data_IF_983784639894
#
_entry.id   IF_983784639894
#
_cell.length_a   1.000
_cell.length_b   1.000
_cell.length_c   1.000
_cell.angle_alpha   90.00
_cell.angle_beta   90.00
_cell.angle_gamma   90.00
#
_symmetry.space_group_name_H-M   'P 1'
#
loop_
_entity.id
_entity.type
_entity.pdbx_description
1 polymer ?
#
# COMPACT_ATOMS: atom_id res chain seq x y z
N UNK A 1 1.42 -19.37 -33.16
CA UNK A 1 0.59 -18.28 -32.35
C UNK A 1 0.45 -16.58 -33.18
N UNK A 2 -0.06 -16.37 -33.37
CA UNK A 2 -0.37 -14.82 -34.36
C UNK A 2 -0.13 -14.04 -32.73
N UNK A 3 0.79 -13.17 -33.26
CA UNK A 3 1.30 -12.05 -32.15
C UNK A 3 0.42 -10.95 -31.87
N UNK A 4 -0.54 -10.81 -32.87
CA UNK A 4 -1.56 -9.91 -32.52
C UNK A 4 -2.77 -10.10 -32.15
N UNK A 5 -2.64 -11.26 -31.52
CA UNK A 5 -4.00 -11.94 -30.89
C UNK A 5 -3.79 -11.65 -29.90
N UNK A 6 -4.87 -10.96 -28.76
CA UNK A 6 -5.18 -10.06 -27.43
C UNK A 6 -5.74 -11.45 -27.17
N UNK A 7 -4.70 -12.24 -26.34
CA UNK A 7 -4.52 -13.49 -25.20
C UNK A 7 -5.53 -12.52 -24.03
N UNK A 8 -7.27 -13.38 -23.75
CA UNK A 8 -7.59 -13.00 -22.68
C UNK A 8 -7.62 -14.48 -22.21
N UNK A 9 -6.71 -13.96 -20.77
CA UNK A 9 -6.58 -15.15 -19.68
C UNK A 9 -7.78 -15.26 -18.73
N UNK A 10 -8.51 -16.60 -18.66
CA UNK A 10 -9.58 -17.03 -17.46
C UNK A 10 -8.92 -17.44 -16.56
N UNK A 11 -8.92 -16.82 -15.19
CA UNK A 11 -8.64 -17.87 -14.02
C UNK A 11 -9.79 -18.02 -12.78
N UNK A 12 -10.41 -19.38 -12.80
CA UNK A 12 -11.03 -19.18 -12.01
C UNK A 12 -10.15 -19.07 -10.43
N UNK A 13 -10.61 -18.39 -9.27
CA UNK A 13 -10.38 -18.05 -7.98
C UNK A 13 -11.51 -18.53 -7.27
N UNK A 14 -10.40 -19.13 -5.80
CA UNK A 14 -11.59 -19.05 -4.52
C UNK A 14 -10.69 -18.44 -3.42
N UNK A 15 -11.32 -17.60 -2.75
CA UNK A 15 -10.86 -17.12 -1.42
C UNK A 15 -11.74 -17.17 -0.48
N UNK A 16 -11.35 -16.94 0.37
CA UNK A 16 -11.82 -17.06 1.84
C UNK A 16 -11.49 -15.94 3.29
N UNK A 17 -12.41 -15.29 3.02
CA UNK A 17 -12.42 -14.40 4.24
C UNK A 17 -13.79 -14.79 5.67
N UNK A 18 -13.68 -13.58 6.88
CA UNK A 18 -14.65 -13.68 7.30
C UNK A 18 -15.98 -13.30 7.29
N UNK A 19 -15.82 -11.99 6.36
CA UNK A 19 -17.29 -11.31 6.34
C UNK A 19 -17.70 -11.98 4.99
N UNK A 20 -16.86 -12.05 3.52
CA UNK A 20 -17.86 -12.67 2.42
C UNK A 20 -17.81 -14.44 2.53
N UNK A 21 -17.22 -15.30 3.42
CA UNK A 21 -17.36 -16.24 3.45
C UNK A 21 -16.27 -17.32 3.08
N UNK A 22 -16.60 -18.43 2.37
CA UNK A 22 -16.01 -18.87 0.64
C UNK A 22 -16.52 -18.49 -0.64
N UNK A 23 -15.85 -17.55 -1.33
CA UNK A 23 -16.15 -16.86 -2.02
C UNK A 23 -15.17 -16.85 -3.68
N UNK A 24 -16.09 -17.62 -4.21
CA UNK A 24 -15.87 -18.63 -5.24
C UNK A 24 -15.83 -17.74 -6.58
N UNK A 25 -14.47 -17.15 -7.90
CA UNK A 25 -14.35 -16.17 -8.71
C UNK A 25 -14.26 -16.08 -9.57
N UNK A 26 -13.36 -15.31 -10.49
CA UNK A 26 -13.09 -15.47 -12.03
C UNK A 26 -11.89 -14.05 -12.24
N UNK A 27 -10.94 -14.25 -12.68
CA UNK A 27 -10.28 -13.07 -13.28
C UNK A 27 -9.85 -13.38 -14.63
N UNK A 28 -10.48 -12.18 -15.27
CA UNK A 28 -10.12 -11.62 -16.80
C UNK A 28 -9.09 -10.88 -16.62
N UNK A 29 -7.75 -10.94 -17.38
CA UNK A 29 -6.54 -10.72 -17.88
C UNK A 29 -5.88 -10.84 -18.81
N UNK A 30 -5.00 -9.83 -19.73
CA UNK A 30 -4.71 -9.91 -20.94
C UNK A 30 -2.88 -9.73 -20.62
N UNK A 31 -2.66 -10.02 -19.70
CA UNK A 31 -1.23 -10.36 -19.01
C UNK A 31 -0.31 -11.14 -20.28
N UNK A 32 0.44 -10.68 -21.10
CA UNK A 32 1.24 -12.03 -21.73
C UNK A 32 2.30 -12.05 -21.50
N UNK A 33 3.57 -13.10 -22.15
CA UNK A 33 4.68 -13.19 -22.36
C UNK A 33 5.52 -11.75 -22.88
N UNK A 34 4.66 -11.09 -23.90
CA UNK A 34 4.90 -10.02 -24.58
C UNK A 34 4.47 -8.99 -23.46
N UNK A 35 5.59 -7.81 -23.22
CA UNK A 35 5.24 -6.64 -22.88
C UNK A 35 3.65 -5.67 -24.14
N UNK A 36 2.66 -5.92 -23.28
CA UNK A 36 1.55 -4.91 -23.82
C UNK A 36 1.28 -3.40 -23.53
N UNK A 37 1.22 -2.06 -23.96
CA UNK A 37 1.30 -1.29 -23.41
C UNK A 37 -0.26 -0.50 -22.51
N UNK A 38 -1.27 -1.63 -23.35
CA UNK A 38 -2.32 -1.63 -22.52
C UNK A 38 -2.83 -2.82 -21.55
N UNK A 39 -2.76 -3.01 -20.46
CA UNK A 39 -2.91 -4.18 -19.96
C UNK A 39 -4.14 -4.14 -18.71
N UNK A 40 -4.94 -5.31 -18.75
CA UNK A 40 -6.13 -5.12 -17.68
C UNK A 40 -6.23 -6.16 -17.01
N UNK A 41 -7.12 -6.17 -16.04
CA UNK A 41 -7.45 -7.13 -14.63
C UNK A 41 -8.61 -7.00 -13.95
N UNK A 42 -9.40 -7.50 -14.39
CA UNK A 42 -10.64 -7.62 -13.69
C UNK A 42 -11.28 -9.03 -13.30
N UNK A 43 -11.74 -8.50 -12.10
CA UNK A 43 -11.51 -9.66 -10.49
C UNK A 43 -12.75 -9.61 -9.95
N UNK A 44 -13.78 -10.81 -10.26
CA UNK A 44 -15.32 -10.83 -9.68
C UNK A 44 -15.16 -12.19 -9.33
N UNK A 45 -15.86 -11.85 -7.99
CA UNK A 45 -16.18 -13.13 -7.26
C UNK A 45 -17.30 -12.90 -6.44
N UNK A 46 -18.39 -13.89 -5.86
CA UNK A 46 -19.23 -13.93 -4.85
C UNK A 46 -19.48 -14.19 -3.64
N UNK A 47 -19.66 -13.50 -2.79
CA UNK A 47 -19.43 -13.53 -1.05
C UNK A 47 -20.53 -13.79 -0.98
N UNK A 48 -20.27 -15.47 -0.61
CA UNK A 48 -21.46 -16.54 -0.12
C UNK A 48 -21.94 -16.34 1.27
N UNK A 49 -21.53 -15.25 2.24
CA UNK A 49 -22.03 -14.78 3.56
C UNK A 49 -23.27 -13.62 3.19
N UNK A 50 -22.51 -12.93 2.36
CA UNK A 50 -23.09 -11.34 2.14
C UNK A 50 -24.09 -11.58 0.62
N UNK A 51 -24.01 -12.48 0.06
CA UNK A 51 -24.75 -13.05 -0.99
C UNK A 51 -24.95 -12.15 -2.10
N UNK A 52 -23.86 -11.14 -2.57
CA UNK A 52 -23.28 -10.01 -3.34
C UNK A 52 -22.04 -9.95 -3.60
N UNK A 53 -22.03 -9.40 -4.93
CA UNK A 53 -20.37 -9.72 -5.79
C UNK A 53 -20.05 -8.55 -5.38
N UNK A 54 -18.47 -9.14 -4.92
CA UNK A 54 -17.41 -8.02 -4.76
C UNK A 54 -16.45 -8.30 -5.89
N UNK A 55 -15.25 -7.55 -5.62
CA UNK A 55 -13.92 -7.51 -6.43
C UNK A 55 -13.29 -5.98 -6.85
N UNK A 56 -12.60 -6.47 -7.67
CA UNK A 56 -11.92 -5.02 -8.45
C UNK A 56 -11.69 -5.07 -9.73
N UNK A 57 -11.25 -3.75 -10.61
CA UNK A 57 -10.99 -3.51 -11.94
C UNK A 57 -9.35 -2.64 -12.18
N UNK A 58 -9.03 -3.32 -12.79
CA UNK A 58 -7.37 -2.71 -12.84
C UNK A 58 -6.76 -2.20 -14.44
N UNK A 59 -7.11 -1.28 -14.52
CA UNK A 59 -6.42 -0.70 -16.15
C UNK A 59 -5.54 -0.51 -15.43
N UNK A 60 -4.13 -0.51 -17.00
CA UNK A 60 -2.92 0.01 -16.96
C UNK A 60 -2.60 0.25 -18.72
N UNK A 61 -2.03 1.35 -18.64
CA UNK A 61 -2.05 1.70 -19.96
C UNK A 61 -0.26 2.10 -19.74
N UNK A 62 0.73 1.43 -20.33
CA UNK A 62 2.59 2.17 -20.44
C UNK A 62 2.85 2.92 -21.70
N UNK A 63 3.10 4.29 -21.40
CA UNK A 63 3.76 4.73 -22.71
C UNK A 63 5.55 4.63 -22.64
N UNK A 64 6.36 4.44 -23.00
CA UNK A 64 7.39 4.07 -23.19
C UNK A 64 7.64 4.99 -24.40
N UNK A 65 8.18 6.37 -23.04
CA UNK A 65 8.43 7.46 -24.38
C UNK A 65 10.52 7.07 -24.66
N UNK A 66 10.07 6.68 -26.52
CA UNK A 66 11.65 6.71 -26.95
C UNK A 66 12.25 8.06 -26.71
N UNK A 67 12.38 8.82 -25.99
CA UNK A 67 12.59 10.61 -25.18
C UNK A 67 14.00 9.87 -25.01
N UNK A 68 14.89 10.79 -25.30
CA UNK A 68 16.41 10.55 -24.61
C UNK A 68 16.75 9.85 -23.08
N UNK A 69 15.67 10.05 -21.97
CA UNK A 69 15.98 10.09 -20.89
C UNK A 69 15.38 8.62 -19.64
N UNK A 70 15.28 7.70 -21.32
CA UNK A 70 14.95 6.44 -20.85
C UNK A 70 13.27 6.88 -19.59
N UNK A 71 12.46 7.31 -19.94
CA UNK A 71 11.02 7.39 -19.16
C UNK A 71 10.32 7.05 -19.63
N UNK A 72 9.36 6.33 -18.97
CA UNK A 72 8.24 6.01 -18.75
C UNK A 72 7.16 6.03 -18.11
N UNK A 73 5.77 6.24 -18.84
CA UNK A 73 4.59 7.34 -17.56
C UNK A 73 3.76 5.98 -17.76
N UNK A 74 3.34 5.68 -16.43
CA UNK A 74 1.83 4.24 -16.71
C UNK A 74 0.29 5.41 -15.95
N UNK A 75 -0.12 5.06 -16.60
CA UNK A 75 -1.90 5.55 -16.46
C UNK A 75 -2.53 4.73 -16.13
N UNK A 76 -2.85 4.31 -14.49
CA UNK A 76 -3.84 3.28 -14.12
C UNK A 76 -4.72 3.94 -13.11
N UNK A 77 -6.00 2.92 -13.64
CA UNK A 77 -7.25 3.57 -13.39
C UNK A 77 -7.70 1.96 -12.18
N UNK A 78 -7.78 2.27 -10.92
CA UNK A 78 -8.14 1.12 -10.06
C UNK A 78 -9.98 1.52 -9.21
N UNK A 79 -10.35 0.49 -9.43
CA UNK A 79 -11.30 0.54 -8.72
C UNK A 79 -11.99 -1.26 -8.26
N UNK A 80 -11.95 -1.29 -6.72
CA UNK A 80 -11.94 -2.16 -5.80
C UNK A 80 -13.60 -2.09 -4.92
N UNK A 81 -13.92 -3.20 -4.65
CA UNK A 81 -15.23 -3.08 -4.03
C UNK A 81 -15.51 -4.83 -2.94
N UNK A 82 -15.33 -4.37 -1.85
CA UNK A 82 -15.12 -5.43 -0.90
C UNK A 82 -15.58 -5.23 0.68
N UNK A 83 -16.40 -6.31 1.41
CA UNK A 83 -16.45 -6.34 2.67
C UNK A 83 -15.19 -5.86 3.53
N UNK A 84 -15.59 -5.03 4.75
CA UNK A 84 -14.51 -4.82 6.04
C UNK A 84 -14.66 -5.05 6.93
N UNK A 85 -16.35 -5.15 7.02
CA UNK A 85 -16.88 -6.03 8.66
C UNK A 85 -18.68 -6.58 7.85
N UNK A 86 -19.28 -7.00 8.87
CA UNK A 86 -20.74 -8.24 8.44
C UNK A 86 -21.64 -6.85 7.88
N UNK A 87 -22.08 -7.19 6.78
CA UNK A 87 -22.82 -6.11 5.89
C UNK A 87 -22.40 -4.86 5.93
N UNK A 88 -20.89 -4.46 6.14
CA UNK A 88 -20.51 -3.09 5.32
C UNK A 88 -19.29 -3.23 4.60
N UNK A 89 -19.89 -2.97 3.36
CA UNK A 89 -18.82 -2.85 2.56
C UNK A 89 -17.72 -1.17 2.11
N UNK A 90 -16.92 -1.14 1.28
CA UNK A 90 -16.15 -0.31 1.14
C UNK A 90 -15.96 -0.33 -0.82
N UNK A 91 -16.17 1.32 -1.26
CA UNK A 91 -15.92 0.81 -2.19
C UNK A 91 -14.43 2.03 -2.66
N UNK A 92 -13.38 1.86 -3.47
CA UNK A 92 -12.66 2.62 -3.58
C UNK A 92 -12.10 2.91 -5.08
N UNK A 93 -12.26 4.34 -5.42
CA UNK A 93 -11.72 4.30 -7.01
C UNK A 93 -10.66 5.40 -6.54
N UNK A 94 -9.68 5.06 -7.63
CA UNK A 94 -8.09 5.23 -7.93
C UNK A 94 -7.65 5.42 -9.12
N UNK A 95 -7.87 6.10 -9.61
CA UNK A 95 -6.97 6.64 -11.12
C UNK A 95 -5.64 7.52 -10.51
N UNK A 96 -4.63 7.09 -11.19
CA UNK A 96 -2.97 7.71 -10.93
C UNK A 96 -2.24 7.61 -12.17
N UNK A 97 -1.03 8.94 -11.95
CA UNK A 97 -0.11 8.37 -13.54
C UNK A 97 1.15 8.49 -12.28
N UNK A 98 2.01 7.58 -12.94
CA UNK A 98 3.57 6.85 -12.78
C UNK A 98 4.53 7.76 -13.55
N UNK A 99 5.16 8.12 -13.07
CA UNK A 99 6.87 8.75 -14.35
C UNK A 99 7.85 8.03 -13.68
N UNK A 100 8.36 7.34 -13.96
CA UNK A 100 9.71 6.24 -14.17
C UNK A 100 10.52 6.99 -14.44
N UNK A 101 12.27 7.41 -13.79
CA UNK A 101 13.03 7.86 -14.57
C UNK A 101 14.35 6.62 -14.59
N UNK A 102 14.91 6.65 -15.39
CA UNK A 102 15.57 5.61 -15.19
C UNK A 102 17.32 6.45 -15.85
N UNK A 103 18.16 5.91 -15.29
CA UNK A 103 19.50 6.45 -15.75
C UNK A 103 19.72 6.22 -17.12
N UNK A 104 20.31 7.44 -17.92
CA UNK A 104 20.67 7.13 -19.29
C UNK A 104 21.59 6.64 -19.71
N UNK A 105 22.46 6.24 -18.57
CA UNK A 105 24.12 6.00 -19.21
C UNK A 105 24.31 4.27 -18.77
N UNK A 106 23.65 3.92 -17.80
CA UNK A 106 23.75 2.63 -17.46
C UNK A 106 22.05 1.53 -17.46
N UNK A 107 22.08 0.92 -18.60
CA UNK A 107 20.84 -0.22 -19.09
C UNK A 107 20.79 -1.34 -17.34
N UNK A 108 22.19 -1.18 -16.63
CA UNK A 108 22.18 -2.39 -15.49
C UNK A 108 22.25 -1.26 -14.29
N UNK A 109 21.40 0.14 -14.32
CA UNK A 109 21.30 0.65 -13.17
C UNK A 109 20.52 -0.30 -12.25
N UNK A 110 20.71 0.06 -10.46
CA UNK A 110 19.58 -0.75 -10.08
C UNK A 110 19.17 0.79 -9.51
N UNK A 111 19.59 2.03 -9.49
CA UNK A 111 19.02 3.06 -9.16
C UNK A 111 17.22 3.11 -10.17
N UNK A 112 16.29 3.55 -9.50
CA UNK A 112 14.98 3.64 -9.94
C UNK A 112 14.51 5.04 -9.01
N UNK A 113 13.91 5.59 -9.89
CA UNK A 113 13.64 7.08 -10.00
C UNK A 113 12.36 7.14 -10.09
N UNK A 114 10.82 7.11 -9.32
CA UNK A 114 9.25 7.37 -9.96
C UNK A 114 8.67 9.15 -8.72
N UNK A 115 8.07 9.45 -9.88
CA UNK A 115 6.73 10.31 -9.65
C UNK A 115 5.58 9.84 -9.54
N UNK A 116 4.98 9.94 -8.57
CA UNK A 116 3.10 9.22 -8.71
C UNK A 116 2.45 10.30 -8.19
N UNK A 117 1.32 10.63 -8.85
CA UNK A 117 0.62 10.92 -8.58
C UNK A 117 -0.82 10.58 -8.60
N UNK A 118 -1.54 10.47 -7.11
CA UNK A 118 -2.80 9.53 -7.43
C UNK A 118 -4.07 10.05 -6.36
N UNK A 119 -4.91 9.82 -7.13
CA UNK A 119 -6.64 10.44 -6.17
C UNK A 119 -7.36 9.22 -5.47
N UNK A 120 -7.47 8.90 -4.52
CA UNK A 120 -8.48 8.01 -4.20
C UNK A 120 -9.61 8.47 -3.22
N UNK A 121 -10.94 7.91 -4.05
CA UNK A 121 -12.16 8.46 -3.31
C UNK A 121 -12.70 7.03 -2.78
N UNK A 122 -12.56 6.97 -1.54
CA UNK A 122 -13.25 6.43 -0.95
C UNK A 122 -14.65 6.28 -0.19
N UNK A 123 -15.72 5.22 -0.12
CA UNK A 123 -16.72 5.24 -0.12
C UNK A 123 -17.21 4.16 0.80
N UNK A 124 -17.74 4.38 2.46
CA UNK A 124 -18.08 3.39 3.21
C UNK A 124 -19.76 3.38 3.25
N UNK A 125 -19.84 2.01 3.87
CA UNK A 125 -21.10 1.64 4.54
C UNK A 125 -21.11 1.81 6.00
N UNK A 126 -22.00 2.50 6.54
CA UNK A 126 -21.95 2.46 8.08
C UNK A 126 -23.42 2.24 8.45
N UNK A 127 -23.46 1.71 9.42
CA UNK A 127 -24.74 1.29 10.17
C UNK A 127 -25.13 2.51 11.09
N UNK A 128 -23.84 3.44 11.68
CA UNK A 128 -24.11 4.07 12.59
C UNK A 128 -22.71 5.78 12.50
N UNK A 129 -23.41 6.44 12.59
CA UNK A 129 -22.59 7.66 12.11
C UNK A 129 -21.41 7.17 13.98
N UNK A 130 -20.50 6.69 13.60
CA UNK A 130 -19.47 6.88 14.79
C UNK A 130 -18.64 7.97 15.09
N UNK A 131 -18.93 8.83 16.02
CA UNK A 131 -18.40 9.76 16.24
C UNK A 131 -16.54 9.68 16.68
N UNK A 132 -16.07 10.68 15.45
CA UNK A 132 -14.80 10.90 14.81
C UNK A 132 -14.49 10.25 13.88
N UNK A 133 -14.99 9.42 13.13
CA UNK A 133 -14.98 8.75 11.68
C UNK A 133 -15.79 9.41 10.58
N UNK A 134 -14.79 9.46 9.59
CA UNK A 134 -15.41 9.79 8.01
C UNK A 134 -15.35 8.37 7.09
N UNK A 135 -16.67 8.66 6.52
CA UNK A 135 -17.07 7.53 6.06
C UNK A 135 -16.95 7.26 4.39
N UNK A 136 -17.10 9.16 3.73
CA UNK A 136 -16.47 9.10 2.68
C UNK A 136 -15.79 10.47 2.45
N UNK A 137 -14.77 9.99 1.48
CA UNK A 137 -13.74 11.01 1.56
C UNK A 137 -12.48 11.16 0.44
N UNK A 138 -12.03 11.98 -0.12
CA UNK A 138 -10.93 11.72 -1.13
C UNK A 138 -9.94 12.56 -0.47
N UNK A 139 -8.80 11.85 -1.30
CA UNK A 139 -7.49 11.79 -0.50
C UNK A 139 -6.37 12.35 -2.41
N UNK A 140 -6.01 13.00 -2.30
CA UNK A 140 -4.66 13.53 -3.26
C UNK A 140 -3.28 12.62 -2.89
N UNK A 141 -2.81 12.09 -3.27
CA UNK A 141 -1.38 11.50 -2.97
C UNK A 141 -0.55 11.89 -3.82
N UNK A 142 0.40 12.63 -3.52
CA UNK A 142 1.78 12.68 -4.24
C UNK A 142 2.81 11.36 -4.01
N UNK A 143 3.66 11.24 -4.36
CA UNK A 143 4.50 10.35 -4.02
C UNK A 143 5.89 10.41 -4.91
N UNK A 144 7.16 11.05 -4.14
CA UNK A 144 8.80 10.16 -5.11
C UNK A 144 8.80 8.83 -3.81
N UNK A 145 9.82 8.10 -4.86
CA UNK A 145 10.45 7.17 -4.74
C UNK A 145 11.54 7.18 -5.12
N UNK A 146 12.81 6.89 -4.34
CA UNK A 146 13.93 6.47 -4.90
C UNK A 146 14.23 5.00 -4.45
N UNK A 147 15.04 4.33 -5.19
CA UNK A 147 15.24 2.83 -4.61
C UNK A 147 17.02 2.59 -5.37
N UNK A 148 17.74 2.43 -4.59
CA UNK A 148 18.85 1.35 -5.32
C UNK A 148 19.18 0.38 -4.55
N UNK A 149 18.92 -0.66 -5.76
CA UNK A 149 19.05 -2.31 -4.90
C UNK A 149 20.11 -2.97 -5.28
N UNK A 150 21.37 -3.23 -4.59
CA UNK A 150 21.69 -3.81 -5.14
C UNK A 150 22.07 -5.53 -4.12
N UNK A 151 22.99 -6.39 -4.47
CA UNK A 151 23.19 -7.44 -3.55
C UNK A 151 23.57 -7.45 -2.33
N UNK A 152 24.68 -6.38 -2.28
CA UNK A 152 25.13 -6.15 -0.80
C UNK A 152 24.61 -5.51 0.07
N UNK A 153 23.56 -4.44 -0.53
CA UNK A 153 23.50 -2.73 0.53
C UNK A 153 21.90 -3.03 -0.81
N UNK A 154 20.91 -2.57 -0.47
CA UNK A 154 20.17 -1.69 -0.94
C UNK A 154 19.64 -0.48 -0.03
N UNK A 155 19.00 0.64 -0.63
CA UNK A 155 18.55 2.04 0.11
C UNK A 155 17.50 2.15 -0.48
N UNK A 156 16.19 2.19 -0.03
CA UNK A 156 14.94 2.49 -0.73
C UNK A 156 14.50 4.37 0.44
N UNK A 157 14.29 4.93 -0.50
CA UNK A 157 13.57 6.39 -0.05
C UNK A 157 12.34 6.57 -0.42
N UNK A 158 11.30 7.28 0.45
CA UNK A 158 10.43 7.85 -0.58
C UNK A 158 9.86 9.32 0.52
N UNK A 159 9.01 10.28 -0.47
CA UNK A 159 8.98 11.15 0.04
C UNK A 159 6.97 11.29 -0.47
N UNK A 160 6.26 11.19 0.57
CA UNK A 160 4.79 11.38 0.10
C UNK A 160 3.88 12.30 0.72
N UNK A 161 3.30 13.15 0.36
CA UNK A 161 2.38 13.87 0.60
C UNK A 161 1.14 13.38 0.33
N UNK A 162 0.05 13.63 1.34
CA UNK A 162 -1.47 13.45 1.12
C UNK A 162 -2.63 14.57 1.47
N UNK A 163 -3.35 14.74 0.57
CA UNK A 163 -4.02 15.89 0.81
C UNK A 163 -5.69 15.54 0.56
N UNK A 164 -6.14 15.98 1.97
CA UNK A 164 -7.60 16.07 2.05
C UNK A 164 -7.88 17.29 2.45
N UNK A 165 -9.70 17.70 2.24
CA UNK A 165 -10.35 18.47 3.05
C UNK A 165 -10.31 18.57 4.33
N UNK A 166 -9.64 17.21 4.83
CA UNK A 166 -9.63 17.65 6.50
C UNK A 166 -8.42 17.00 7.03
N UNK A 167 -7.22 16.90 5.89
CA UNK A 167 -6.05 16.88 6.70
C UNK A 167 -5.20 17.11 5.08
N UNK A 168 -3.77 17.19 5.94
CA UNK A 168 -2.48 17.04 5.29
C UNK A 168 -1.51 16.67 5.83
N UNK A 169 -1.00 16.20 5.28
CA UNK A 169 0.30 15.30 5.58
C UNK A 169 1.62 14.96 4.95
N UNK A 170 2.58 14.93 5.71
CA UNK A 170 4.34 14.79 4.64
C UNK A 170 4.48 13.37 5.24
N UNK A 171 4.98 12.23 4.66
CA UNK A 171 5.64 11.44 4.98
C UNK A 171 7.21 11.38 4.35
N UNK A 172 8.36 10.86 4.94
CA UNK A 172 9.49 10.50 4.84
C UNK A 172 9.67 8.87 5.05
N UNK A 173 10.24 8.27 4.59
CA UNK A 173 10.84 7.19 4.74
C UNK A 173 12.46 6.53 4.19
N UNK A 174 13.29 6.20 5.09
CA UNK A 174 14.06 5.77 4.47
C UNK A 174 14.32 4.25 5.02
N UNK A 175 14.56 3.55 4.23
CA UNK A 175 15.14 2.00 4.90
C UNK A 175 16.82 1.58 3.46
N UNK A 176 17.39 1.38 4.69
CA UNK A 176 19.25 1.34 4.69
C UNK A 176 18.82 -0.39 4.74
N UNK A 177 19.56 -1.45 4.12
CA UNK A 177 20.20 -2.51 4.47
C UNK A 177 21.26 -2.98 3.65
N UNK A 178 22.44 -3.41 4.78
CA UNK A 178 23.98 -3.98 4.63
C UNK A 178 24.13 -5.29 4.74
N UNK A 179 24.21 -5.66 4.13
CA UNK A 179 24.71 -7.47 4.22
C UNK A 179 26.43 -7.19 4.41
N UNK A 180 26.48 -7.88 5.46
CA UNK A 180 28.02 -7.58 6.12
C UNK A 180 28.75 -9.37 6.29
N UNK A 181 30.47 -9.16 6.38
CA UNK A 181 31.13 -10.28 5.80
C UNK A 181 30.55 -11.79 5.85
N UNK A 182 30.17 -11.77 6.96
CA UNK A 182 29.38 -13.46 7.48
C UNK A 182 28.17 -13.65 6.96
N UNK A 183 27.38 -13.09 6.02
CA UNK A 183 26.22 -13.22 6.11
C UNK A 183 25.11 -12.88 6.69
N UNK A 184 25.47 -12.01 7.89
CA UNK A 184 24.98 -11.06 8.95
C UNK A 184 24.25 -10.19 8.00
N UNK A 185 22.65 -9.57 8.27
CA UNK A 185 22.62 -8.18 7.41
C UNK A 185 22.20 -7.12 9.03
N UNK A 186 22.30 -5.93 8.62
CA UNK A 186 22.17 -4.85 9.65
C UNK A 186 21.13 -4.29 8.32
N UNK A 187 19.62 -4.35 9.09
CA UNK A 187 19.00 -3.03 8.69
C UNK A 187 18.30 -1.82 9.17
N UNK A 188 18.56 -0.60 8.43
CA UNK A 188 17.95 0.96 9.48
C UNK A 188 16.78 1.52 8.84
N UNK A 189 15.71 1.42 9.29
CA UNK A 189 14.42 1.89 8.37
C UNK A 189 13.65 3.32 9.42
N UNK A 190 14.09 4.24 9.21
CA UNK A 190 13.51 5.76 9.41
C UNK A 190 11.90 6.57 9.12
N UNK A 191 11.20 6.87 9.63
CA UNK A 191 10.15 7.24 9.20
C UNK A 191 9.96 8.36 10.28
N UNK A 192 9.23 9.43 8.99
CA UNK A 192 8.92 10.67 10.10
C UNK A 192 7.49 11.09 8.73
N UNK A 193 6.66 11.04 10.06
CA UNK A 193 5.52 11.52 9.69
C UNK A 193 4.72 13.69 10.55
N UNK A 194 4.48 14.16 9.50
CA UNK A 194 3.88 15.09 10.06
C UNK A 194 2.93 15.92 9.56
N UNK A 195 1.74 15.97 9.65
CA UNK A 195 0.55 17.05 9.53
C UNK A 195 1.13 17.91 9.65
N UNK A 196 0.14 18.54 8.29
CA UNK A 196 0.32 20.24 7.81
C UNK A 196 -1.00 20.67 8.51
N UNK A 197 -1.94 20.19 8.54
CA UNK A 197 -3.06 20.69 9.00
C UNK A 197 -3.67 19.50 9.69
N UNK A 198 -4.76 19.13 10.00
CA UNK A 198 -5.44 18.38 10.78
C UNK A 198 -7.31 18.88 11.45
N UNK A 199 -8.21 18.16 10.60
CA UNK A 199 -9.13 18.25 11.19
C UNK A 199 -9.46 17.08 12.55
N UNK A 200 -9.53 17.48 13.83
CA UNK A 200 -9.38 17.03 14.91
C UNK A 200 -10.68 16.12 15.23
N UNK A 201 -11.55 16.34 14.37
CA UNK A 201 -12.56 15.81 14.84
C UNK A 201 -12.59 13.95 13.92
N UNK A 202 -12.17 14.50 13.19
CA UNK A 202 -11.51 12.60 12.15
C UNK A 202 -10.19 11.96 13.22
N UNK A 203 -10.21 10.76 13.49
CA UNK A 203 -9.27 9.95 13.91
C UNK A 203 -8.61 8.96 13.30
N UNK A 204 -9.70 8.77 12.33
CA UNK A 204 -9.27 7.42 10.95
C UNK A 204 -8.06 7.71 10.52
N UNK A 205 -7.28 8.92 10.20
CA UNK A 205 -6.07 9.69 9.41
C UNK A 205 -4.75 9.53 10.37
N UNK A 206 -5.15 9.23 11.65
CA UNK A 206 -3.86 9.37 12.34
C UNK A 206 -2.77 8.65 12.49
N UNK A 207 -1.72 9.11 12.57
CA UNK A 207 -0.55 7.85 12.65
C UNK A 207 -0.68 6.85 13.78
N UNK A 208 -0.01 5.97 13.31
CA UNK A 208 -0.30 4.48 14.29
C UNK A 208 1.02 3.87 14.39
N UNK A 209 1.65 3.52 16.07
CA UNK A 209 2.72 2.43 15.93
C UNK A 209 2.43 1.23 15.97
N UNK A 210 0.73 1.00 15.95
CA UNK A 210 0.51 -0.55 15.71
C UNK A 210 0.25 -0.57 14.25
N UNK A 211 -1.10 -1.02 14.07
CA UNK A 211 -1.97 -1.67 13.22
C UNK A 211 -1.90 -0.51 11.70
N UNK A 212 -1.86 -0.74 10.76
CA UNK A 212 -1.75 0.37 9.52
C UNK A 212 -3.70 0.22 9.58
N UNK A 213 -3.84 1.78 9.97
CA UNK A 213 -4.99 2.36 10.13
C UNK A 213 -6.30 2.38 8.45
N UNK A 214 -5.36 1.80 7.52
CA UNK A 214 -6.10 1.15 6.16
C UNK A 214 -7.33 2.29 5.90
N UNK A 215 -6.98 3.47 5.91
CA UNK A 215 -7.90 4.63 5.70
C UNK A 215 -8.08 4.52 3.85
N UNK A 216 -6.87 4.01 2.96
CA UNK A 216 -6.80 3.85 1.45
C UNK A 216 -7.12 2.78 1.00
N UNK A 217 -7.79 1.65 2.18
CA UNK A 217 -7.83 0.56 1.64
C UNK A 217 -7.38 -0.43 0.42
N UNK A 218 -6.00 -0.11 0.72
CA UNK A 218 -4.50 -0.72 -0.53
C UNK A 218 -3.98 -2.05 0.03
N UNK A 219 -4.48 -2.40 1.34
CA UNK A 219 -3.88 -3.73 1.96
C UNK A 219 -5.44 -4.80 1.66
N UNK A 220 -5.30 -5.85 1.03
CA UNK A 220 -6.24 -6.27 1.31
C UNK A 220 -5.75 -7.77 2.21
N UNK A 221 -6.13 -8.32 3.32
CA UNK A 221 -6.04 -9.27 3.80
C UNK A 221 -7.18 -9.99 4.45
N UNK A 222 -6.78 -11.22 4.97
CA UNK A 222 -7.67 -12.40 5.04
C UNK A 222 -8.01 -11.77 6.90
N UNK A 223 -9.67 -11.85 7.08
CA UNK A 223 -10.17 -11.33 8.68
C UNK A 223 -9.91 -10.06 8.93
N UNK A 224 -9.17 -9.32 8.17
CA UNK A 224 -8.89 -8.07 8.29
C UNK A 224 -8.73 -6.94 9.76
N UNK A 225 -9.74 -6.40 10.16
CA UNK A 225 -9.36 -5.94 12.01
C UNK A 225 -9.96 -7.29 12.78
N UNK A 226 -10.12 -8.23 12.91
CA UNK A 226 -10.59 -9.45 13.69
C UNK A 226 -9.50 -9.46 14.96
N UNK A 227 -9.86 -9.79 16.05
CA UNK A 227 -9.14 -9.12 17.39
C UNK A 227 -8.70 -10.51 17.72
N UNK A 228 -9.49 -11.29 17.90
CA UNK A 228 -9.55 -13.06 18.26
C UNK A 228 -9.80 -13.95 16.77
N UNK A 229 -8.92 -15.12 17.53
CA UNK A 229 -9.13 -16.51 16.58
C UNK A 229 -8.12 -16.42 15.59
N UNK A 230 -8.20 -17.42 14.87
CA UNK A 230 -7.10 -17.88 13.76
C UNK A 230 -6.32 -17.03 13.11
N UNK A 231 -7.21 -15.66 12.56
CA UNK A 231 -7.52 -15.62 11.34
C UNK A 231 -6.97 -13.32 11.90
N UNK A 232 -6.98 -13.88 13.46
CA UNK A 232 -6.37 -12.42 14.15
C UNK A 232 -5.23 -11.99 14.18
N UNK A 233 -4.31 -12.76 13.77
CA UNK A 233 -2.51 -13.48 13.32
C UNK A 233 -1.88 -12.25 12.38
N UNK A 234 -3.03 -12.01 11.23
CA UNK A 234 -2.56 -10.95 10.73
C UNK A 234 -2.39 -9.85 10.78
N UNK A 235 -1.09 -9.71 10.82
CA UNK A 235 -0.47 -8.09 11.23
C UNK A 235 0.60 -7.40 9.90
N UNK A 236 -0.17 -6.22 9.62
CA UNK A 236 0.03 -4.98 8.82
C UNK A 236 0.68 -4.21 9.39
N UNK A 237 2.09 -4.22 9.69
CA UNK A 237 2.78 -2.60 10.26
C UNK A 237 2.52 -1.49 9.60
N UNK A 238 1.98 -0.49 10.17
CA UNK A 238 1.89 0.67 9.67
C UNK A 238 2.94 1.23 9.13
N UNK A 239 3.41 2.22 8.43
CA UNK A 239 4.21 3.24 7.85
C UNK A 239 5.38 3.71 8.34
N UNK A 240 4.96 3.64 9.51
CA UNK A 240 6.23 4.19 11.04
C UNK A 240 5.79 3.22 11.89
N UNK A 241 5.23 1.90 11.91
CA UNK A 241 4.52 0.80 13.21
C UNK A 241 6.29 0.20 13.36
N UNK A 242 5.99 -0.23 14.75
CA UNK A 242 7.02 -1.12 15.40
C UNK A 242 6.65 -2.98 15.25
N UNK A 243 7.30 -3.50 14.99
CA UNK A 243 7.31 -4.72 15.19
C UNK A 243 6.27 -5.34 16.46
N UNK A 244 6.16 -5.04 17.51
CA UNK A 244 5.59 -5.15 18.52
C UNK A 244 4.14 -5.06 18.26
N UNK A 245 3.02 -5.12 18.95
CA UNK A 245 1.44 -4.95 19.15
C UNK A 245 1.67 -4.02 20.23
N UNK A 246 1.45 -2.96 19.67
CA UNK A 246 0.99 -1.89 21.42
C UNK A 246 -0.45 -1.67 21.20
N UNK A 247 -1.37 -1.38 22.28
CA UNK A 247 -2.72 -0.78 22.21
C UNK A 247 -2.45 0.27 21.84
N UNK A 248 -2.82 0.42 20.64
CA UNK A 248 -2.76 1.88 19.41
C UNK A 248 -1.98 3.72 20.44
N UNK A 249 -1.20 3.19 20.27
CA UNK A 249 -0.47 4.96 20.87
C UNK A 249 -0.53 5.32 19.12
N UNK A 250 -1.36 6.63 19.12
CA UNK A 250 -1.83 7.07 18.04
C UNK A 250 -1.30 8.78 17.92
N UNK A 251 -0.94 9.71 16.93
CA UNK A 251 -0.49 10.92 16.87
C UNK A 251 -1.39 11.64 15.91
N UNK A 252 -1.60 12.52 15.96
CA UNK A 252 -2.54 13.53 15.24
C UNK A 252 -1.35 15.19 14.92
N UNK A 253 -0.32 14.63 14.94
CA UNK A 253 0.58 15.92 14.51
C UNK A 253 1.85 15.46 14.06
N UNK A 254 2.59 14.55 14.64
CA UNK A 254 3.90 14.27 14.29
C UNK A 254 4.49 12.99 14.86
N UNK A 255 4.93 12.03 13.80
CA UNK A 255 5.52 10.99 14.36
C UNK A 255 6.56 10.63 14.03
N UNK A 256 7.88 9.93 14.42
CA UNK A 256 9.15 10.09 14.42
C UNK A 256 9.37 8.32 14.81
N UNK A 257 9.60 7.64 13.76
CA UNK A 257 10.20 6.23 14.76
C UNK A 257 11.39 5.91 13.60
N UNK A 258 12.28 5.12 14.36
CA UNK A 258 13.49 4.17 13.77
C UNK A 258 13.35 2.55 14.43
N UNK A 259 13.50 2.10 13.67
CA UNK A 259 12.85 0.57 13.70
C UNK A 259 14.86 -0.10 12.99
N UNK A 260 15.24 -0.56 13.62
CA UNK A 260 16.98 -1.57 13.38
C UNK A 260 17.01 -2.91 13.93
N UNK A 261 17.76 -4.02 12.44
CA UNK A 261 17.59 -5.06 12.67
C UNK A 261 18.95 -5.16 12.35
N UNK A 262 19.60 -6.45 13.47
CA UNK A 262 20.89 -6.79 13.19
C UNK A 262 21.24 -8.28 13.24
N UNK A 263 21.38 -9.04 12.77
CA UNK A 263 21.98 -10.33 12.44
C UNK A 263 22.71 -10.64 13.32
N UNK A 264 22.43 -10.98 14.50
CA UNK A 264 23.87 -11.58 15.62
C UNK A 264 24.14 -13.11 15.47
N UNK A 265 23.34 -13.81 15.05
CA UNK A 265 23.79 -15.33 14.56
C UNK A 265 22.88 -15.72 13.14
N UNK A 266 23.18 -17.41 12.75
CA UNK A 266 22.68 -17.60 11.77
C UNK A 266 21.36 -17.46 11.33
N UNK A 267 20.40 -17.59 12.54
CA UNK A 267 19.01 -17.40 12.52
C UNK A 267 18.76 -16.64 14.01
N UNK A 268 19.97 -15.89 14.62
CA UNK A 268 19.11 -14.51 15.49
C UNK A 268 19.29 -13.45 15.25
N UNK A 269 18.60 -12.96 14.91
CA UNK A 269 18.60 -11.81 15.02
C UNK A 269 17.43 -10.62 16.06
N UNK A 270 18.57 -9.92 16.48
CA UNK A 270 17.92 -8.45 17.35
C UNK A 270 17.62 -7.34 16.22
N UNK A 271 16.62 -7.47 17.41
CA UNK A 271 15.40 -5.75 16.65
C UNK A 271 15.37 -4.59 18.00
N UNK A 272 15.24 -3.27 17.40
CA UNK A 272 15.33 -2.76 18.50
C UNK A 272 14.20 -1.52 17.80
N UNK A 273 13.04 -0.59 18.16
CA UNK A 273 12.21 -0.06 17.79
C UNK A 273 11.96 1.23 19.05
N UNK A 274 12.38 2.13 17.89
CA UNK A 274 12.49 3.51 18.75
C UNK A 274 11.40 4.48 18.25
N UNK A 275 10.91 5.31 19.18
CA UNK A 275 9.71 6.14 18.42
C UNK A 275 9.21 7.42 19.22
N UNK A 276 9.23 8.32 18.62
CA UNK A 276 8.48 9.88 19.33
C UNK A 276 7.35 10.07 18.57
N UNK A 277 6.38 10.58 19.32
CA UNK A 277 4.66 10.69 19.29
C UNK A 277 4.68 11.90 19.38
N UNK A 278 4.06 12.63 19.11
CA UNK A 278 3.84 13.91 19.64
C UNK A 278 2.39 14.41 18.95
N UNK A 279 1.50 14.45 19.94
CA UNK A 279 -0.50 14.97 19.57
C UNK A 279 -0.25 16.88 19.95
N UNK A 280 -1.12 17.11 19.30
CA UNK A 280 -1.35 18.28 19.43
C UNK A 280 -2.93 18.53 19.95
N UNK A 281 -3.25 19.44 21.09
CA UNK A 281 -4.55 19.44 21.78
C UNK A 281 -5.37 20.29 21.20
#
# INVERSE_FOLDING_TARGET
DDPKKTNIYLRPEVTYNLYDGISPGINFLNRGFKSKPFTYEIFTQYASNEETFVGSLNFRYKSDNEIKDNFSTIYNLFYTTNHFSENLRYQVFSPSITFNFRDNNNLRSNIRRSLSMSMFTVNKDSNEVIEGRLNNYSIFNLGYYYSDIGIIRYLKSSATTEFSNNFGKINLVFDYRKLLNNNRQFQARIYLGKFMWNDRKFNNFNYNLGRSGGYLFLDNYLGRSEKTGLLSQQFIMAGGGFKSFFEDPTSNNFMLTSNLNIGLWKWLEGYLDLGILKNKD
#
